data_IF_558762951122
#
_entry.id   IF_558762951122
#
_cell.length_a   1.000
_cell.length_b   1.000
_cell.length_c   1.000
_cell.angle_alpha   90.00
_cell.angle_beta   90.00
_cell.angle_gamma   90.00
#
_symmetry.space_group_name_H-M   'P 1'
#
loop_
_entity.id
_entity.type
_entity.pdbx_description
1 polymer ?
#
# COMPACT_ATOMS: atom_id res chain seq x y z
N UNK A 1 2.18 5.20 4.24
CA UNK A 1 0.73 5.67 3.75
C UNK A 1 0.57 4.78 2.60
N UNK A 2 -0.79 4.02 2.35
CA UNK A 2 -1.47 3.41 1.40
C UNK A 2 -1.85 4.28 -0.27
N UNK A 3 -0.56 4.14 -1.13
CA UNK A 3 -0.95 4.67 -1.89
C UNK A 3 -2.09 4.74 -2.82
N UNK A 4 -2.78 3.81 -2.71
CA UNK A 4 -4.62 3.86 -3.34
C UNK A 4 -5.33 4.61 -2.80
N UNK A 5 -5.50 4.64 -1.11
CA UNK A 5 -6.54 5.28 -0.15
C UNK A 5 -5.73 6.30 0.88
N UNK A 6 -4.52 6.51 0.94
CA UNK A 6 -4.35 7.33 1.38
C UNK A 6 -4.10 7.71 2.50
N UNK A 7 -4.96 6.13 3.53
CA UNK A 7 -4.51 6.05 5.28
C UNK A 7 -3.47 5.48 5.26
N UNK A 8 -3.34 6.26 6.92
CA UNK A 8 -1.79 6.01 7.67
C UNK A 8 -2.30 5.04 8.64
N UNK A 9 -0.89 4.64 9.38
CA UNK A 9 -1.08 4.06 10.92
C UNK A 9 -0.96 4.85 11.79
N UNK A 10 -1.31 6.16 11.27
CA UNK A 10 -1.60 6.98 12.32
C UNK A 10 -2.75 7.44 12.57
N UNK A 11 -3.31 7.12 11.44
CA UNK A 11 -4.91 7.53 11.60
C UNK A 11 -6.19 5.77 11.57
N UNK A 12 -5.30 4.62 11.24
CA UNK A 12 -5.93 3.85 10.97
C UNK A 12 -4.68 2.41 11.51
N UNK A 13 -4.18 3.08 13.19
CA UNK A 13 -3.43 1.93 13.38
C UNK A 13 -3.93 0.19 13.53
N UNK A 14 -4.99 -0.22 13.29
CA UNK A 14 -5.57 -1.31 13.18
C UNK A 14 -4.81 -1.97 11.89
N UNK A 15 -5.10 -1.44 10.97
CA UNK A 15 -4.76 -1.63 9.47
C UNK A 15 -3.41 -1.72 9.17
N UNK A 16 -3.10 -3.41 8.34
CA UNK A 16 -2.08 -3.40 8.36
C UNK A 16 -1.38 -2.96 6.87
N UNK A 17 0.02 -2.35 6.62
CA UNK A 17 0.34 -1.88 6.02
C UNK A 17 1.49 -2.59 4.95
N UNK A 18 1.94 -2.83 4.12
CA UNK A 18 2.96 -3.84 3.15
C UNK A 18 3.20 -2.88 2.24
N UNK A 19 4.76 -3.05 1.63
CA UNK A 19 5.48 -2.55 0.38
C UNK A 19 5.07 -3.83 -0.83
N UNK A 20 4.85 -3.35 -1.55
CA UNK A 20 4.40 -4.56 -2.98
C UNK A 20 5.88 -4.69 -3.44
N UNK A 21 6.34 -5.61 -3.52
CA UNK A 21 7.65 -6.37 -4.50
C UNK A 21 7.29 -6.16 -5.73
N UNK A 22 6.65 -6.01 -6.24
CA UNK A 22 6.37 -6.05 -7.74
C UNK A 22 6.43 -4.80 -8.31
N UNK A 23 5.57 -3.58 -7.45
CA UNK A 23 5.66 -2.40 -8.48
C UNK A 23 7.22 -1.57 -7.84
N UNK A 24 7.55 -1.33 -8.71
CA UNK A 24 9.19 -0.40 -9.14
C UNK A 24 9.00 0.46 -7.96
N UNK A 25 10.37 1.10 -6.74
CA UNK A 25 10.17 2.31 -6.28
C UNK A 25 9.30 1.33 -4.62
N UNK A 26 8.81 2.29 -4.08
CA UNK A 26 8.57 2.02 -2.63
C UNK A 26 7.57 2.71 -2.46
N UNK A 27 6.13 1.60 -3.20
CA UNK A 27 4.46 2.03 -2.96
C UNK A 27 4.42 0.94 -1.56
N UNK A 28 3.64 1.81 -0.85
CA UNK A 28 3.13 1.41 0.82
C UNK A 28 1.60 0.91 0.35
N UNK A 29 0.91 -0.30 0.90
CA UNK A 29 -0.39 -0.54 0.49
C UNK A 29 -1.31 -0.82 1.67
N UNK A 30 -2.26 -0.27 1.69
CA UNK A 30 -2.80 -1.35 3.18
C UNK A 30 -3.50 -2.66 2.62
N UNK A 31 -4.01 -3.06 3.54
CA UNK A 31 -4.06 -4.58 3.72
C UNK A 31 -5.91 -4.79 2.66
N UNK A 32 -6.19 -3.57 2.72
CA UNK A 32 -7.08 -3.94 1.30
C UNK A 32 -6.65 -3.78 0.11
N UNK A 33 -5.71 -3.09 -0.09
CA UNK A 33 -5.23 -2.97 -1.94
C UNK A 33 -4.26 -3.41 -1.43
N UNK A 34 -2.98 -3.94 -1.17
CA UNK A 34 -2.13 -4.68 -1.17
C UNK A 34 -2.09 -5.77 -2.31
N UNK A 35 -3.06 -6.84 -2.74
CA UNK A 35 -3.63 -7.71 -3.28
C UNK A 35 -4.31 -7.01 -4.18
N UNK A 36 -4.82 -5.86 -4.32
CA UNK A 36 -5.57 -4.77 -5.17
C UNK A 36 -5.56 -4.05 -6.16
N UNK A 37 -4.21 -3.85 -6.08
CA UNK A 37 -3.83 -2.51 -7.09
C UNK A 37 -2.76 -2.92 -8.43
N UNK A 38 -2.78 -1.78 -9.18
CA UNK A 38 -2.30 -1.78 -10.25
C UNK A 38 -0.53 -1.60 -10.08
N UNK A 39 -0.21 -2.72 -10.43
CA UNK A 39 1.40 -2.67 -10.12
C UNK A 39 2.38 -1.51 -10.93
N UNK A 40 3.04 -0.19 -10.51
CA UNK A 40 3.49 0.67 -10.82
C UNK A 40 5.00 0.05 -11.61
N UNK A 41 5.45 -0.93 -12.82
CA UNK A 41 6.41 -1.26 -13.24
C UNK A 41 7.23 -0.46 -14.69
N UNK A 42 8.06 -0.40 -14.72
CA UNK A 42 8.72 0.71 -15.69
C UNK A 42 9.03 -0.69 -17.27
#
# INVERSE_FOLDING_TARGET
KCEVCSRTDADFPDLEFRYCSRCSGYHCYCQDHINDHVHHTD
#
